data_IF_594840899006
#
_entry.id   IF_594840899006
#
_cell.length_a   1.000
_cell.length_b   1.000
_cell.length_c   1.000
_cell.angle_alpha   90.00
_cell.angle_beta   90.00
_cell.angle_gamma   90.00
#
_symmetry.space_group_name_H-M   'P 1'
#
loop_
_entity.id
_entity.type
_entity.pdbx_description
1 polymer ?
#
# COMPACT_ATOMS: atom_id res chain seq x y z
N UNK A 1 -28.43 2.30 51.10
CA UNK A 1 -27.03 1.58 50.64
C UNK A 1 -27.87 1.35 48.71
N UNK A 2 -28.42 0.27 49.48
CA UNK A 2 -28.13 -0.68 48.32
C UNK A 2 -28.73 -0.22 46.65
N UNK A 3 -30.27 0.26 47.27
CA UNK A 3 -30.57 0.97 45.96
C UNK A 3 -30.07 2.28 45.24
N UNK A 4 -28.92 2.97 45.46
CA UNK A 4 -28.09 3.68 45.20
C UNK A 4 -26.97 3.02 44.70
N UNK A 5 -26.46 2.03 45.01
CA UNK A 5 -25.35 1.60 44.23
C UNK A 5 -25.96 0.65 42.95
N UNK A 6 -26.68 -0.18 43.12
CA UNK A 6 -27.62 0.00 41.63
C UNK A 6 -27.76 0.23 40.89
N UNK A 7 -28.33 1.90 40.96
CA UNK A 7 -28.00 2.74 39.97
C UNK A 7 -27.09 3.21 39.27
N UNK A 8 -25.50 3.22 40.04
CA UNK A 8 -24.33 3.51 39.75
C UNK A 8 -24.09 2.48 39.29
N UNK A 9 -24.19 1.24 39.44
CA UNK A 9 -23.54 0.24 38.43
C UNK A 9 -24.36 0.28 37.08
N UNK A 10 -25.83 0.03 37.05
CA UNK A 10 -26.45 0.41 35.64
C UNK A 10 -25.38 1.70 34.54
N UNK A 11 -25.77 2.93 35.53
CA UNK A 11 -24.73 3.79 34.66
C UNK A 11 -23.48 3.71 34.16
N UNK A 12 -22.99 3.15 34.87
CA UNK A 12 -21.50 2.57 34.35
C UNK A 12 -21.83 1.56 33.39
N UNK A 13 -22.34 1.00 33.67
CA UNK A 13 -22.78 -0.59 32.49
C UNK A 13 -23.73 0.31 31.21
N UNK A 14 -24.24 1.10 31.20
CA UNK A 14 -24.84 1.80 29.88
C UNK A 14 -23.72 2.77 29.15
N UNK A 15 -23.28 3.41 29.78
CA UNK A 15 -22.08 4.50 29.41
C UNK A 15 -21.01 3.54 28.98
N UNK A 16 -20.49 2.61 29.23
CA UNK A 16 -19.59 1.84 28.78
C UNK A 16 -19.84 1.05 27.10
N UNK A 17 -21.34 0.43 27.45
CA UNK A 17 -21.77 -0.22 26.29
C UNK A 17 -22.56 0.61 25.26
N UNK A 18 -22.52 1.98 25.47
CA UNK A 18 -22.60 3.17 24.18
C UNK A 18 -21.19 3.79 23.81
N UNK A 19 -20.36 3.79 24.80
CA UNK A 19 -19.23 4.23 23.97
C UNK A 19 -18.72 3.15 23.19
N UNK A 20 -18.45 1.48 23.75
CA UNK A 20 -18.26 0.58 23.36
C UNK A 20 -18.88 0.38 21.43
N UNK A 21 -19.84 0.54 21.44
CA UNK A 21 -21.12 0.56 20.33
C UNK A 21 -20.71 1.52 18.96
N UNK A 22 -19.81 2.54 19.42
CA UNK A 22 -19.81 3.69 19.34
C UNK A 22 -18.47 3.49 18.73
N UNK A 23 -17.56 2.98 19.19
CA UNK A 23 -16.26 2.55 18.53
C UNK A 23 -16.44 1.60 17.41
N UNK A 24 -17.01 0.08 17.75
CA UNK A 24 -17.34 -0.09 17.08
C UNK A 24 -17.74 0.35 15.75
N UNK A 25 -18.64 0.44 15.89
CA UNK A 25 -19.33 1.26 14.58
C UNK A 25 -18.33 2.15 13.83
N UNK A 26 -17.51 3.33 14.32
CA UNK A 26 -16.41 3.81 13.55
C UNK A 26 -15.76 3.13 12.82
N UNK A 27 -14.80 1.99 13.80
CA UNK A 27 -13.73 1.13 13.14
C UNK A 27 -14.57 0.31 12.22
N UNK A 28 -15.77 -0.21 12.06
CA UNK A 28 -16.09 -0.77 11.34
C UNK A 28 -16.65 -0.18 9.78
N UNK A 29 -16.77 1.34 9.96
CA UNK A 29 -16.95 1.93 8.99
C UNK A 29 -15.61 2.48 8.30
N UNK A 30 -14.57 2.32 9.20
CA UNK A 30 -13.31 2.59 8.65
C UNK A 30 -12.41 1.41 7.87
N UNK A 31 -12.80 0.19 8.16
CA UNK A 31 -12.67 -1.17 7.96
C UNK A 31 -13.06 -1.32 6.48
N UNK A 32 -14.74 -0.95 6.16
CA UNK A 32 -15.66 -1.05 4.84
C UNK A 32 -15.01 -0.09 3.78
N UNK A 33 -14.95 1.10 4.06
CA UNK A 33 -14.19 2.65 3.59
C UNK A 33 -12.74 1.15 3.01
N UNK A 34 -11.82 1.04 3.71
CA UNK A 34 -10.50 0.19 3.06
C UNK A 34 -10.49 -1.03 2.64
N UNK A 35 -12.05 -1.75 2.58
CA UNK A 35 -11.97 -2.76 1.54
C UNK A 35 -12.54 -2.39 0.68
N UNK A 36 -13.21 -1.03 0.02
CA UNK A 36 -13.57 -0.83 -0.89
C UNK A 36 -12.52 -0.11 -1.64
N UNK A 37 -11.55 1.29 -1.15
CA UNK A 37 -11.07 2.15 -1.91
C UNK A 37 -9.89 1.10 -2.34
N UNK A 38 -9.35 -0.21 -1.52
CA UNK A 38 -8.05 -0.69 -1.63
C UNK A 38 -8.05 -1.60 -2.44
N UNK A 39 -7.41 -1.64 -2.95
CA UNK A 39 -7.40 -3.23 -4.08
C UNK A 39 -7.34 -4.37 -3.28
N UNK A 40 -8.00 -5.69 -3.03
CA UNK A 40 -7.83 -6.77 -1.97
C UNK A 40 -7.43 -8.22 -2.85
N UNK A 41 -6.52 -8.73 -2.91
CA UNK A 41 -5.97 -9.53 -3.49
C UNK A 41 -4.71 -9.87 -4.12
N UNK A 42 -4.42 -10.73 -4.34
CA UNK A 42 -2.53 -10.84 -5.08
C UNK A 42 -2.73 -10.51 -6.33
N UNK A 43 -1.39 -9.37 -6.47
CA UNK A 43 -1.49 -8.64 -8.12
C UNK A 43 -0.45 -10.10 -8.89
N UNK A 44 -0.75 -10.10 -10.28
CA UNK A 44 0.36 -10.61 -11.28
C UNK A 44 1.40 -9.93 -11.79
N UNK A 45 2.39 -10.30 -11.29
CA UNK A 45 3.71 -9.56 -11.62
C UNK A 45 4.59 -10.01 -12.84
N UNK A 46 4.63 -9.63 -14.07
CA UNK A 46 5.09 -10.40 -15.39
C UNK A 46 6.59 -9.62 -15.37
N UNK A 47 7.28 -10.72 -15.65
CA UNK A 47 9.04 -10.21 -15.39
C UNK A 47 9.14 -11.01 -16.89
N UNK A 48 9.93 -9.94 -17.98
CA UNK A 48 10.32 -10.48 -19.16
C UNK A 48 9.31 -11.16 -19.66
N UNK A 49 8.07 -11.29 -19.47
CA UNK A 49 7.07 -12.65 -19.98
C UNK A 49 7.36 -13.99 -20.07
N UNK A 50 8.37 -14.37 -18.79
CA UNK A 50 8.91 -15.35 -18.73
C UNK A 50 8.79 -15.98 -17.09
N UNK A 51 8.10 -14.80 -16.47
CA UNK A 51 7.82 -15.79 -14.79
C UNK A 51 7.14 -14.52 -14.44
N UNK A 52 6.26 -15.33 -13.49
CA UNK A 52 4.53 -14.90 -13.44
C UNK A 52 5.14 -15.11 -11.86
N UNK A 53 5.03 -13.76 -10.99
CA UNK A 53 5.08 -13.69 -9.71
C UNK A 53 3.55 -13.25 -9.23
N UNK A 54 2.89 -13.66 -8.17
CA UNK A 54 1.90 -13.21 -7.15
C UNK A 54 2.67 -12.50 -6.13
N UNK A 55 2.47 -11.46 -5.92
CA UNK A 55 2.87 -10.36 -5.26
C UNK A 55 1.54 -9.65 -4.33
N UNK A 56 1.73 -8.88 -3.23
CA UNK A 56 0.86 -8.48 -2.24
C UNK A 56 1.01 -6.94 -3.18
N UNK A 57 -0.12 -5.81 -3.68
CA UNK A 57 -0.52 -4.52 -3.78
C UNK A 57 0.09 -3.94 -2.81
N UNK A 58 0.66 -2.60 -2.99
CA UNK A 58 1.19 -1.49 -2.01
C UNK A 58 3.13 -1.47 -1.47
N UNK A 59 3.97 -2.32 -2.13
CA UNK A 59 4.96 -2.11 -2.26
C UNK A 59 5.75 -1.93 -3.49
N UNK A 60 6.64 -1.11 -3.23
CA UNK A 60 7.68 -0.93 -4.85
C UNK A 60 7.74 -2.27 -5.72
N UNK A 61 8.19 -1.81 -7.12
CA UNK A 61 8.86 -2.87 -7.51
C UNK A 61 10.19 -3.26 -7.45
N UNK A 62 11.09 -2.56 -6.94
CA UNK A 62 11.86 -2.84 -6.19
C UNK A 62 12.01 -3.67 -5.01
N UNK A 63 11.17 -3.43 -3.89
CA UNK A 63 11.66 -4.70 -2.95
C UNK A 63 10.44 -5.61 -3.04
N UNK A 64 9.60 -5.67 -3.76
CA UNK A 64 8.59 -7.16 -4.58
C UNK A 64 9.45 -7.92 -5.27
N UNK A 65 10.45 -7.37 -6.00
CA UNK A 65 11.82 -7.85 -6.67
C UNK A 65 12.57 -8.74 -6.17
N UNK A 66 13.09 -7.56 -5.25
CA UNK A 66 14.35 -8.05 -3.88
C UNK A 66 13.96 -8.92 -3.02
N UNK A 67 12.78 -8.91 -2.74
CA UNK A 67 12.50 -10.10 -2.07
C UNK A 67 12.37 -11.30 -2.80
N UNK A 68 11.68 -11.63 -3.91
CA UNK A 68 11.74 -12.53 -4.94
C UNK A 68 13.00 -13.03 -5.78
N UNK A 69 14.11 -12.64 -5.07
CA UNK A 69 15.79 -12.99 -5.37
C UNK A 69 16.25 -12.48 -6.41
N UNK A 70 15.20 -11.12 -7.25
CA UNK A 70 15.62 -10.59 -8.40
C UNK A 70 16.14 -8.95 -8.20
N UNK A 71 17.63 -8.91 -7.89
CA UNK A 71 18.12 -7.95 -7.63
C UNK A 71 17.93 -6.49 -8.84
N UNK A 72 17.32 -5.94 -8.76
CA UNK A 72 17.53 -3.89 -9.17
C UNK A 72 18.97 -3.16 -8.33
N UNK A 73 19.70 -2.70 -9.20
CA UNK A 73 20.96 -1.94 -8.54
C UNK A 73 20.40 -1.07 -7.99
N UNK A 74 20.06 -0.56 -6.77
CA UNK A 74 19.77 0.46 -5.69
C UNK A 74 20.84 0.64 -4.65
N UNK A 75 21.64 2.66 -5.03
CA UNK A 75 22.18 2.58 -3.96
C UNK A 75 21.44 3.55 -2.86
N UNK A 76 20.52 3.92 -3.00
CA UNK A 76 19.51 5.22 -2.19
C UNK A 76 18.52 4.19 -1.32
N UNK A 77 18.59 2.72 -1.76
CA UNK A 77 17.20 1.99 -1.16
C UNK A 77 15.98 2.14 -1.11
N UNK A 78 15.37 2.69 -2.20
CA UNK A 78 14.20 2.97 -2.60
C UNK A 78 13.74 4.74 -2.55
N UNK A 79 14.26 5.56 -2.39
CA UNK A 79 14.23 6.60 -1.85
C UNK A 79 14.00 7.69 -2.75
N UNK A 80 14.01 7.01 -4.12
CA UNK A 80 13.77 7.79 -5.48
C UNK A 80 14.72 8.86 -6.15
N UNK A 81 16.36 9.07 -5.34
CA UNK A 81 17.39 9.90 -5.80
C UNK A 81 18.36 9.36 -6.01
N UNK A 82 18.72 8.46 -6.48
CA UNK A 82 20.37 7.91 -7.16
C UNK A 82 19.48 7.55 -8.81
N UNK A 83 18.57 7.17 -9.24
CA UNK A 83 18.16 6.94 -10.67
C UNK A 83 18.76 5.66 -10.76
N UNK A 84 19.35 4.39 -10.06
CA UNK A 84 20.05 3.80 -10.33
C UNK A 84 18.37 1.92 -10.44
N UNK A 85 17.89 2.13 -10.44
CA UNK A 85 16.77 1.23 -9.86
C UNK A 85 15.96 1.03 -11.58
N UNK A 86 16.64 1.39 -12.69
CA UNK A 86 15.88 1.57 -14.04
C UNK A 86 14.99 0.34 -14.19
N UNK A 87 13.71 0.63 -14.82
CA UNK A 87 12.89 -0.80 -15.10
C UNK A 87 12.33 -0.14 -16.13
N UNK A 88 11.62 -1.43 -17.20
CA UNK A 88 10.48 -0.77 -17.69
C UNK A 88 9.13 -1.48 -17.13
N UNK A 89 8.31 -0.79 -17.73
CA UNK A 89 7.27 -1.12 -16.88
C UNK A 89 5.94 -1.11 -17.97
N UNK A 90 5.14 -2.15 -19.00
CA UNK A 90 5.08 -2.20 -20.20
C UNK A 90 3.41 -1.86 -19.56
N UNK A 91 2.90 -2.23 -18.96
CA UNK A 91 1.90 -1.75 -18.55
C UNK A 91 1.46 -2.11 -16.60
N UNK A 92 0.40 -0.91 -16.64
CA UNK A 92 0.02 -1.13 -14.87
C UNK A 92 0.88 0.41 -14.79
N UNK A 93 2.13 0.94 -14.73
CA UNK A 93 2.71 1.75 -14.65
C UNK A 93 2.25 3.67 -14.66
N UNK A 94 1.33 3.78 -14.60
CA UNK A 94 0.79 4.68 -14.73
C UNK A 94 1.19 6.18 -15.83
N UNK A 95 1.36 7.45 -15.60
CA UNK A 95 2.69 8.57 -15.90
C UNK A 95 3.64 8.52 -15.40
N UNK A 96 5.11 9.20 -15.64
CA UNK A 96 5.87 9.42 -15.67
C UNK A 96 5.93 10.78 -13.99
N UNK A 97 6.35 10.18 -13.18
CA UNK A 97 6.39 11.28 -12.24
C UNK A 97 7.48 12.49 -12.69
N UNK A 98 7.31 14.16 -12.08
CA UNK A 98 7.67 14.63 -12.04
C UNK A 98 9.50 14.15 -11.78
N UNK A 99 9.32 13.68 -10.64
CA UNK A 99 11.06 12.81 -9.86
C UNK A 99 11.51 11.95 -10.76
N UNK A 100 10.71 11.39 -11.67
CA UNK A 100 11.41 10.49 -12.19
C UNK A 100 11.66 11.25 -13.53
N UNK A 101 11.29 12.00 -14.49
CA UNK A 101 11.50 13.00 -15.59
C UNK A 101 12.99 13.40 -15.68
N UNK A 102 13.78 13.89 -14.33
CA UNK A 102 15.18 14.34 -15.09
C UNK A 102 15.89 12.78 -15.14
N UNK A 103 15.83 11.88 -14.24
CA UNK A 103 16.71 10.77 -14.74
C UNK A 103 16.82 10.27 -16.12
N UNK A 104 15.86 10.47 -16.90
CA UNK A 104 15.43 9.47 -18.35
C UNK A 104 15.47 10.57 -19.32
N UNK A 105 15.91 10.19 -20.61
CA UNK A 105 15.75 11.00 -21.37
C UNK A 105 14.15 10.97 -22.13
N UNK A 106 13.82 11.81 -23.41
CA UNK A 106 12.58 11.67 -23.79
C UNK A 106 11.93 10.82 -24.50
N UNK A 107 13.47 9.69 -25.00
CA UNK A 107 13.00 8.79 -26.08
C UNK A 107 12.71 7.47 -24.98
N UNK A 108 13.18 7.32 -23.86
CA UNK A 108 13.29 6.24 -23.11
C UNK A 108 11.47 6.43 -22.16
N UNK A 109 11.43 8.15 -21.71
CA UNK A 109 10.33 7.90 -21.27
C UNK A 109 9.01 7.96 -22.12
N UNK A 110 9.22 7.70 -23.40
CA UNK A 110 8.23 7.24 -24.29
C UNK A 110 7.88 5.83 -24.54
N UNK A 111 9.21 5.16 -23.87
CA UNK A 111 9.30 3.89 -24.37
C UNK A 111 9.23 2.87 -22.36
N UNK A 112 8.70 3.40 -21.96
CA UNK A 112 8.03 3.33 -20.62
C UNK A 112 9.24 3.23 -19.92
N UNK A 113 10.08 3.47 -19.56
CA UNK A 113 11.24 3.53 -18.80
C UNK A 113 10.96 4.24 -16.85
N UNK A 114 10.98 3.47 -16.28
CA UNK A 114 10.76 4.37 -14.63
C UNK A 114 11.60 3.47 -13.67
N UNK A 115 11.39 4.43 -12.68
CA UNK A 115 12.47 3.84 -11.86
C UNK A 115 11.88 2.71 -10.67
N UNK A 116 12.09 1.59 -10.39
CA UNK A 116 11.24 0.75 -9.75
C UNK A 116 10.93 1.24 -8.34
N UNK A 117 11.63 2.17 -7.75
CA UNK A 117 11.58 2.53 -6.00
C UNK A 117 10.13 2.46 -5.74
#
# INVERSE_FOLDING_TARGET
>A
MILLDVNTIMIIATSVIAFLLISLLLVAMLLFAKKKLTPQGKVKLIINETKELEVEPGNSVLSTLSNNKIFLPSACGGKGTCGMCTCRVTEGGGSILPTETGFFNRKEQQNYWRLGC
#
